data_IF_695843470734
#
_entry.id   IF_695843470734
#
_cell.length_a   1.000
_cell.length_b   1.000
_cell.length_c   1.000
_cell.angle_alpha   90.00
_cell.angle_beta   90.00
_cell.angle_gamma   90.00
#
_symmetry.space_group_name_H-M   'P 1'
#
loop_
_entity.id
_entity.type
_entity.pdbx_description
1 polymer ?
#
# COMPACT_ATOMS: atom_id res chain seq x y z
N UNK A 1 -20.75 -77.54 19.86
CA UNK A 1 -21.44 -75.80 19.86
C UNK A 1 -19.90 -75.47 18.63
N UNK A 2 -20.14 -75.15 18.06
CA UNK A 2 -18.83 -74.68 17.25
C UNK A 2 -19.14 -72.99 17.13
N UNK A 3 -18.27 -72.01 17.56
CA UNK A 3 -18.57 -71.04 17.27
C UNK A 3 -17.15 -70.34 16.17
N UNK A 4 -18.26 -70.30 15.12
CA UNK A 4 -17.80 -69.50 13.87
C UNK A 4 -17.86 -67.91 14.26
N UNK A 5 -17.16 -66.97 13.72
CA UNK A 5 -17.04 -65.37 13.15
C UNK A 5 -16.78 -64.63 14.32
N UNK A 6 -15.06 -64.18 14.45
CA UNK A 6 -15.17 -62.59 13.49
C UNK A 6 -13.72 -62.41 13.54
N UNK A 7 -14.09 -62.47 11.89
CA UNK A 7 -12.60 -61.52 11.09
C UNK A 7 -12.81 -60.42 10.81
N UNK A 8 -12.67 -59.29 11.55
CA UNK A 8 -13.36 -58.08 11.29
C UNK A 8 -12.37 -57.22 10.68
N UNK A 9 -12.48 -56.46 9.71
CA UNK A 9 -11.52 -55.88 8.91
C UNK A 9 -11.00 -54.47 9.72
N UNK A 10 -9.84 -55.38 10.41
CA UNK A 10 -9.21 -53.68 10.95
C UNK A 10 -8.32 -52.79 10.45
N UNK A 11 -7.28 -53.25 9.29
CA UNK A 11 -6.48 -52.51 8.99
C UNK A 11 -6.89 -51.17 8.22
N UNK A 12 -8.28 -51.40 7.33
CA UNK A 12 -9.49 -49.97 6.92
C UNK A 12 -9.41 -49.14 8.13
N UNK A 13 -10.12 -48.89 8.70
CA UNK A 13 -10.34 -48.24 10.17
C UNK A 13 -9.23 -47.57 9.75
N UNK A 14 -7.96 -48.03 10.58
CA UNK A 14 -6.62 -47.46 10.98
C UNK A 14 -5.80 -46.67 9.96
N UNK A 15 -5.96 -46.60 8.25
CA UNK A 15 -5.77 -45.68 7.11
C UNK A 15 -6.60 -44.73 6.99
N UNK A 16 -7.99 -44.53 7.61
CA UNK A 16 -8.94 -43.25 7.70
C UNK A 16 -8.26 -42.39 8.87
N UNK A 17 -8.13 -42.62 9.78
CA UNK A 17 -7.37 -41.79 10.96
C UNK A 17 -6.37 -40.90 10.31
N UNK A 18 -5.59 -41.55 9.99
CA UNK A 18 -4.36 -40.61 9.47
C UNK A 18 -4.34 -39.87 8.54
N UNK A 19 -5.11 -40.08 7.56
CA UNK A 19 -5.46 -38.98 6.57
C UNK A 19 -5.94 -37.52 7.53
N UNK A 20 -6.31 -37.10 8.48
CA UNK A 20 -7.44 -35.98 9.10
C UNK A 20 -6.34 -35.55 9.54
N UNK A 21 -4.80 -35.42 10.01
CA UNK A 21 -4.16 -34.78 10.82
C UNK A 21 -2.72 -33.92 9.86
N UNK A 22 -3.31 -33.85 8.76
CA UNK A 22 -2.08 -33.40 8.12
C UNK A 22 -2.42 -31.56 8.47
N UNK A 23 -1.78 -30.88 8.83
CA UNK A 23 -2.51 -29.13 8.65
C UNK A 23 -1.82 -28.91 7.28
N UNK A 24 -3.28 -28.46 6.71
CA UNK A 24 -2.68 -27.72 5.37
C UNK A 24 -2.41 -26.80 5.81
N UNK A 25 -1.57 -26.23 5.04
CA UNK A 25 -0.70 -24.73 4.93
C UNK A 25 -1.68 -24.21 4.68
N UNK A 26 -2.88 -23.31 5.45
CA UNK A 26 -3.16 -22.31 5.04
C UNK A 26 -2.16 -21.10 4.61
N UNK A 27 -1.94 -21.35 3.31
CA UNK A 27 -1.01 -20.03 2.31
C UNK A 27 -2.45 -18.57 2.28
N UNK A 28 -1.86 -17.86 3.13
CA UNK A 28 -2.44 -16.45 3.13
C UNK A 28 -1.99 -16.00 1.70
N UNK A 29 -3.01 -15.88 1.39
CA UNK A 29 -2.96 -15.26 0.04
C UNK A 29 -3.49 -13.79 0.09
N UNK A 30 -3.32 -12.74 -0.52
CA UNK A 30 -3.01 -11.12 -0.60
C UNK A 30 -3.81 -10.58 0.79
N UNK A 31 -3.27 -9.63 1.51
CA UNK A 31 -4.03 -8.50 2.14
C UNK A 31 -4.76 -8.86 2.93
N UNK A 32 -4.40 -9.53 4.28
CA UNK A 32 -4.97 -9.88 5.54
C UNK A 32 -5.65 -8.29 6.24
N UNK A 33 -6.64 -7.57 5.85
CA UNK A 33 -7.29 -6.69 5.99
C UNK A 33 -8.61 -6.96 6.29
N UNK A 34 -9.14 -8.43 5.99
CA UNK A 34 -10.69 -8.83 6.13
C UNK A 34 -10.43 -10.36 6.87
N UNK A 35 -9.74 -10.20 8.13
CA UNK A 35 -9.84 -11.74 8.69
C UNK A 35 -10.55 -10.90 9.97
N UNK A 36 -11.35 -11.01 9.99
CA UNK A 36 -12.60 -11.41 11.62
C UNK A 36 -13.58 -10.00 11.67
N UNK A 37 -14.68 -11.36 12.31
CA UNK A 37 -15.78 -10.40 12.51
C UNK A 37 -15.56 -8.75 13.31
N UNK A 38 -15.65 -8.09 12.79
CA UNK A 38 -15.88 -6.09 13.78
C UNK A 38 -16.46 -6.40 14.50
N UNK A 39 -15.69 -6.45 15.81
CA UNK A 39 -16.25 -5.73 17.00
C UNK A 39 -16.68 -4.42 16.99
N UNK A 40 -18.25 -3.42 16.37
CA UNK A 40 -18.54 -2.79 16.99
C UNK A 40 -17.82 -1.04 16.65
N UNK A 41 -16.86 -1.07 16.47
CA UNK A 41 -15.93 -0.02 16.44
C UNK A 41 -14.73 -0.16 15.11
N UNK A 42 -14.86 1.60 14.55
CA UNK A 42 -13.92 2.21 13.60
C UNK A 42 -12.49 1.62 13.16
N UNK A 43 -11.99 1.64 12.30
CA UNK A 43 -11.22 0.92 11.88
C UNK A 43 -10.25 2.77 12.12
N UNK A 44 -8.71 2.16 12.65
CA UNK A 44 -7.55 3.46 12.12
C UNK A 44 -6.55 2.98 11.55
N UNK A 45 -6.78 3.93 10.30
CA UNK A 45 -5.47 3.81 8.97
C UNK A 45 -4.77 4.75 9.21
N UNK A 46 -3.28 4.84 9.36
CA UNK A 46 -1.98 5.31 9.20
C UNK A 46 -1.40 5.25 7.99
N UNK A 47 -1.76 6.09 7.01
CA UNK A 47 -1.14 6.32 5.42
C UNK A 47 0.45 6.69 6.25
N UNK A 48 1.27 6.07 5.73
CA UNK A 48 2.57 6.68 5.60
C UNK A 48 3.52 6.82 4.59
N UNK A 49 3.82 7.99 3.68
CA UNK A 49 4.20 8.44 2.63
C UNK A 49 5.47 8.78 2.42
N UNK A 50 6.44 7.86 1.97
CA UNK A 50 7.90 8.32 1.60
C UNK A 50 7.83 9.76 0.43
N UNK A 51 8.10 10.55 1.27
CA UNK A 51 8.12 11.69 0.10
C UNK A 51 9.72 11.96 0.07
N UNK A 52 10.38 10.93 -0.12
CA UNK A 52 11.98 11.53 -0.21
C UNK A 52 12.06 11.79 -1.64
N UNK A 53 13.88 12.28 -1.84
CA UNK A 53 13.98 13.11 -3.28
C UNK A 53 13.18 12.37 -4.31
N UNK A 54 13.30 11.70 -4.57
CA UNK A 54 12.91 10.26 -5.41
C UNK A 54 11.53 10.06 -5.95
N UNK A 55 10.76 10.86 -4.75
CA UNK A 55 9.24 11.16 -5.14
C UNK A 55 8.84 12.22 -5.82
N UNK A 56 9.56 12.82 -6.68
CA UNK A 56 9.50 13.40 -7.52
C UNK A 56 10.95 13.10 -9.11
N UNK A 57 10.63 11.62 -9.10
CA UNK A 57 11.82 11.46 -9.93
C UNK A 57 10.24 10.53 -11.19
N UNK A 58 10.60 10.75 -12.51
CA UNK A 58 10.06 9.74 -13.34
C UNK A 58 10.71 8.32 -13.92
N UNK A 59 11.75 7.89 -13.19
CA UNK A 59 12.51 6.69 -13.48
C UNK A 59 11.62 5.50 -13.47
N UNK A 60 10.38 5.79 -12.21
CA UNK A 60 9.43 4.44 -12.32
C UNK A 60 8.77 4.17 -13.81
N UNK A 61 8.83 5.17 -15.15
CA UNK A 61 7.98 5.33 -16.42
C UNK A 61 6.65 5.11 -16.02
N UNK A 62 5.74 5.53 -14.33
CA UNK A 62 4.53 5.31 -14.92
C UNK A 62 3.57 6.11 -16.05
N UNK A 63 2.35 5.30 -16.61
CA UNK A 63 1.61 5.57 -17.64
C UNK A 63 1.69 7.11 -17.98
N UNK A 64 1.46 7.71 -18.78
CA UNK A 64 1.11 9.05 -18.60
C UNK A 64 2.25 10.13 -18.60
N UNK A 65 3.68 9.66 -18.19
CA UNK A 65 4.66 10.01 -17.40
C UNK A 65 4.62 10.66 -16.22
N UNK A 66 3.98 10.31 -15.44
CA UNK A 66 3.49 11.01 -13.98
C UNK A 66 5.00 10.71 -13.22
N UNK A 67 4.90 11.18 -12.19
CA UNK A 67 5.83 11.39 -11.13
C UNK A 67 5.59 10.33 -10.40
N UNK A 68 6.04 9.61 -9.70
CA UNK A 68 6.03 8.78 -8.80
C UNK A 68 5.01 9.23 -7.27
N UNK A 69 4.97 10.40 -6.82
CA UNK A 69 4.71 10.95 -5.70
C UNK A 69 3.04 11.63 -6.20
N UNK A 70 2.67 12.04 -7.48
CA UNK A 70 1.70 12.24 -7.86
C UNK A 70 0.68 11.02 -8.25
N UNK A 71 1.53 9.80 -8.88
CA UNK A 71 0.90 8.78 -8.41
C UNK A 71 0.13 8.34 -7.49
N UNK A 72 0.90 8.11 -6.21
CA UNK A 72 0.30 7.71 -5.17
C UNK A 72 -0.75 8.61 -4.48
N UNK A 73 -0.59 9.87 -4.52
CA UNK A 73 -1.19 11.03 -4.01
C UNK A 73 -2.88 11.44 -4.76
N UNK A 74 -2.51 10.65 -5.93
CA UNK A 74 -3.50 10.74 -6.97
C UNK A 74 -4.57 9.25 -6.73
N UNK A 75 -3.78 8.39 -6.69
CA UNK A 75 -4.52 6.95 -6.00
C UNK A 75 -5.30 6.93 -4.31
N UNK A 76 -4.64 7.90 -3.94
CA UNK A 76 -5.07 8.43 -2.49
C UNK A 76 -6.64 9.10 -2.87
N UNK A 77 -5.92 10.01 -3.47
CA UNK A 77 -7.26 10.92 -3.73
C UNK A 77 -8.71 10.09 -4.41
N UNK A 78 -8.53 9.36 -4.91
CA UNK A 78 -9.60 8.54 -5.68
C UNK A 78 -9.86 7.42 -5.03
N UNK A 79 -9.76 6.73 -3.64
CA UNK A 79 -10.04 5.84 -3.05
C UNK A 79 -11.00 6.71 -1.69
N UNK A 80 -10.08 7.68 -1.66
CA UNK A 80 -10.72 9.19 -0.12
C UNK A 80 -12.05 9.07 -0.43
N UNK A 81 -13.02 9.07 -1.52
CA UNK A 81 -14.25 9.64 -1.86
C UNK A 81 -15.44 8.00 -1.32
N UNK A 82 -14.44 6.73 -1.49
CA UNK A 82 -15.60 5.71 -1.28
C UNK A 82 -15.58 5.18 0.19
N UNK A 83 -14.46 5.30 0.81
CA UNK A 83 -14.86 5.34 2.31
C UNK A 83 -16.07 6.01 3.27
N UNK A 84 -16.12 4.47 3.96
CA UNK A 84 -17.25 4.88 5.23
C UNK A 84 -16.88 5.52 6.22
N UNK A 85 -17.96 6.09 6.87
CA UNK A 85 -17.83 7.21 7.77
C UNK A 85 -17.24 5.95 9.61
N UNK A 86 -17.30 4.56 9.29
CA UNK A 86 -16.80 3.48 9.95
C UNK A 86 -15.10 3.40 9.93
N UNK A 87 -14.79 4.78 9.38
CA UNK A 87 -12.69 4.07 9.14
C UNK A 87 -12.57 6.02 9.88
N UNK A 88 -11.60 5.60 10.34
CA UNK A 88 -10.79 6.99 10.72
C UNK A 88 -9.46 7.06 9.81
N UNK A 89 -8.89 8.10 9.11
CA UNK A 89 -7.55 7.83 8.45
C UNK A 89 -6.84 9.38 8.75
N UNK A 90 -5.64 8.93 8.77
CA UNK A 90 -4.36 10.01 9.29
C UNK A 90 -3.29 10.10 8.22
N UNK A 91 -2.56 11.21 7.81
CA UNK A 91 -1.57 10.83 6.96
C UNK A 91 -0.17 11.22 7.34
N UNK A 92 1.00 10.36 7.66
CA UNK A 92 2.11 10.57 8.08
C UNK A 92 2.76 10.88 6.35
N UNK A 93 3.77 11.60 7.00
CA UNK A 93 5.04 12.10 6.29
C UNK A 93 6.81 12.18 6.57
N UNK A 94 7.56 11.57 6.00
CA UNK A 94 9.21 11.81 6.12
C UNK A 94 9.27 13.83 6.80
N UNK A 95 10.19 13.86 7.62
CA UNK A 95 10.63 14.84 7.90
C UNK A 95 11.49 15.22 7.26
N UNK A 96 11.81 16.87 6.88
CA UNK A 96 13.14 17.05 6.08
C UNK A 96 14.54 16.69 6.72
N UNK A 97 14.81 16.17 7.66
CA UNK A 97 16.06 15.54 7.97
C UNK A 97 16.21 14.22 6.76
N UNK A 98 17.61 14.09 6.41
CA UNK A 98 18.36 12.84 5.96
C UNK A 98 18.49 11.68 7.03
N UNK A 99 18.63 10.73 6.34
CA UNK A 99 18.89 9.08 7.34
C UNK A 99 20.47 9.37 8.13
N UNK A 100 21.16 10.67 7.44
CA UNK A 100 22.38 10.63 8.07
C UNK A 100 22.51 11.83 9.52
N UNK A 101 21.66 12.48 9.50
CA UNK A 101 21.32 12.80 10.47
C UNK A 101 20.34 12.53 11.83
N UNK A 102 20.14 12.12 13.04
CA UNK A 102 19.60 11.65 14.27
C UNK A 102 18.07 11.97 13.76
N UNK A 103 17.43 11.23 14.39
CA UNK A 103 15.95 11.42 14.71
C UNK A 103 15.02 11.85 12.76
N UNK A 104 15.75 11.49 11.46
CA UNK A 104 14.85 11.48 10.89
C UNK A 104 13.71 10.60 10.47
N UNK A 105 12.61 10.69 10.96
CA UNK A 105 11.14 10.41 11.60
C UNK A 105 10.48 11.14 10.65
N UNK A 106 9.02 10.19 10.84
CA UNK A 106 7.59 10.52 10.17
C UNK A 106 7.16 11.54 11.29
N UNK A 107 5.92 12.91 10.22
CA UNK A 107 5.22 13.71 11.12
C UNK A 107 3.94 13.62 10.62
N UNK A 108 2.90 14.22 11.74
CA UNK A 108 1.58 13.98 11.35
C UNK A 108 0.85 15.01 10.45
N UNK A 109 1.13 14.90 9.09
CA UNK A 109 0.29 15.71 8.18
C UNK A 109 -0.91 16.22 8.14
N UNK A 110 -1.85 14.61 8.29
CA UNK A 110 -2.82 14.85 9.25
C UNK A 110 -3.23 14.09 10.11
N UNK A 111 -4.11 14.50 11.12
CA UNK A 111 -4.25 13.87 11.99
C UNK A 111 -5.38 13.09 11.77
N UNK A 112 -5.06 11.55 12.78
CA UNK A 112 -6.41 10.18 12.05
C UNK A 112 -7.80 11.25 12.80
N UNK A 113 -8.26 11.46 11.93
CA UNK A 113 -9.95 11.90 11.14
C UNK A 113 -11.23 10.94 10.57
N UNK A 114 -12.45 11.04 11.24
CA UNK A 114 -13.03 10.11 10.77
C UNK A 114 -13.68 10.44 9.39
N UNK A 115 -13.71 9.48 8.78
CA UNK A 115 -14.20 9.97 6.96
C UNK A 115 -15.29 9.96 6.75
N UNK A 116 -16.08 10.99 7.44
CA UNK A 116 -17.15 11.21 7.26
C UNK A 116 -17.47 12.86 5.91
N UNK A 117 -18.28 13.29 5.97
CA UNK A 117 -18.18 14.02 4.80
C UNK A 117 -17.35 15.21 4.99
N UNK A 118 -17.27 15.28 6.27
CA UNK A 118 -16.62 16.84 6.71
C UNK A 118 -14.22 15.92 6.65
N UNK A 119 -14.46 15.19 6.73
CA UNK A 119 -13.23 14.45 7.56
C UNK A 119 -12.83 13.56 6.16
N UNK A 120 -13.19 13.53 5.43
CA UNK A 120 -13.34 13.15 3.71
C UNK A 120 -12.56 14.46 3.10
N UNK A 121 -13.52 15.53 2.87
CA UNK A 121 -13.33 16.98 2.67
C UNK A 121 -11.92 17.41 2.95
N UNK A 122 -11.54 17.09 4.40
CA UNK A 122 -10.64 18.42 4.78
C UNK A 122 -9.21 17.39 4.19
N UNK A 123 -9.13 15.79 4.84
CA UNK A 123 -8.20 14.85 4.31
C UNK A 123 -7.67 15.00 2.12
N UNK A 124 -8.69 15.29 1.82
CA UNK A 124 -8.43 15.36 0.37
C UNK A 124 -8.55 16.94 -0.21
N UNK A 125 -8.49 17.83 0.87
CA UNK A 125 -8.02 19.35 1.22
C UNK A 125 -6.21 18.88 1.12
N UNK A 126 -5.95 18.20 1.94
CA UNK A 126 -4.92 18.20 2.08
C UNK A 126 -3.53 17.67 1.31
N UNK A 127 -4.53 16.26 1.02
CA UNK A 127 -3.82 15.70 -0.37
C UNK A 127 -3.69 16.38 -1.89
N UNK A 128 -4.81 17.26 -2.32
CA UNK A 128 -4.50 18.31 -3.54
C UNK A 128 -3.62 19.88 -2.93
N UNK A 129 -3.94 19.86 -2.06
CA UNK A 129 -2.21 20.78 -1.19
C UNK A 129 -0.97 20.51 -1.27
N UNK A 130 -0.75 18.83 -1.28
CA UNK A 130 0.21 18.40 -1.24
C UNK A 130 0.61 18.09 -2.57
N UNK A 131 -0.57 17.56 -3.72
CA UNK A 131 -0.37 17.34 -5.09
C UNK A 131 0.19 18.68 -5.94
N UNK A 132 -0.20 19.27 -5.84
CA UNK A 132 0.13 20.65 -6.37
C UNK A 132 0.88 21.39 -6.36
N UNK A 133 1.57 21.24 -5.17
CA UNK A 133 2.99 21.40 -4.40
C UNK A 133 4.05 20.11 -4.12
N UNK A 134 4.03 19.09 -4.94
CA UNK A 134 4.65 17.83 -4.61
C UNK A 134 6.09 18.01 -5.21
N UNK A 135 6.66 19.01 -5.95
CA UNK A 135 7.90 19.00 -6.38
C UNK A 135 8.26 20.56 -5.55
N UNK A 136 7.57 20.92 -4.53
CA UNK A 136 8.22 21.89 -3.77
C UNK A 136 9.24 21.05 -2.56
N UNK A 137 10.84 22.03 -2.52
CA UNK A 137 11.48 21.20 -1.60
C UNK A 137 10.69 20.87 -0.31
N UNK A 138 9.81 21.90 0.22
CA UNK A 138 8.92 21.62 1.40
C UNK A 138 8.03 20.36 1.76
N UNK A 139 7.77 20.00 0.83
CA UNK A 139 6.79 18.36 0.40
C UNK A 139 7.64 17.55 0.02
N UNK A 140 9.24 18.14 0.25
CA UNK A 140 10.08 16.71 0.41
C UNK A 140 11.13 16.21 1.61
N UNK A 141 11.28 15.26 1.31
CA UNK A 141 12.38 14.86 2.79
C UNK A 141 13.40 14.60 2.50
N UNK A 142 14.38 14.32 2.84
CA UNK A 142 16.14 14.44 2.40
C UNK A 142 15.93 12.76 1.28
N UNK A 143 17.26 12.90 0.83
CA UNK A 143 17.73 11.50 0.10
C UNK A 143 17.75 10.38 1.36
N UNK A 144 17.08 8.93 1.28
CA UNK A 144 17.34 8.16 2.04
C UNK A 144 16.78 8.19 3.50
N UNK A 145 15.22 8.11 3.51
CA UNK A 145 14.57 8.14 4.66
C UNK A 145 15.17 7.10 5.22
N UNK A 146 14.62 7.04 6.75
CA UNK A 146 14.93 5.82 7.85
C UNK A 146 13.71 5.10 8.19
N UNK A 147 13.10 4.37 7.25
CA UNK A 147 12.10 3.64 7.78
C UNK A 147 11.70 2.94 8.86
N UNK A 148 12.64 2.78 9.34
CA UNK A 148 12.68 1.95 10.76
C UNK A 148 12.45 3.46 11.99
N UNK A 149 12.98 4.95 11.73
CA UNK A 149 12.55 5.54 12.57
C UNK A 149 11.48 6.29 12.58
N UNK A 150 10.88 6.54 11.18
CA UNK A 150 9.25 6.51 10.51
C UNK A 150 8.28 5.48 11.12
N UNK A 151 8.24 4.40 11.41
CA UNK A 151 7.45 2.93 12.01
C UNK A 151 8.03 3.54 13.21
N UNK A 152 8.73 3.82 14.00
CA UNK A 152 8.71 4.36 15.72
C UNK A 152 8.19 5.27 15.99
N UNK A 153 7.90 6.07 15.14
CA UNK A 153 7.26 7.38 15.45
C UNK A 153 5.65 7.22 15.03
N UNK A 154 5.54 6.23 14.12
CA UNK A 154 3.94 5.99 14.12
C UNK A 154 3.61 5.09 15.46
N UNK A 155 4.69 4.09 15.81
CA UNK A 155 4.15 3.45 16.95
C UNK A 155 3.92 4.36 18.61
N UNK A 156 4.87 5.90 18.46
CA UNK A 156 4.58 7.03 19.39
C UNK A 156 3.16 7.42 19.22
N UNK A 157 2.75 7.60 17.77
CA UNK A 157 1.51 8.10 17.34
C UNK A 157 0.45 7.72 17.50
N UNK A 158 0.44 5.86 17.97
CA UNK A 158 -0.74 5.15 18.64
C UNK A 158 -0.26 4.75 19.51
N UNK A 159 0.29 5.68 20.48
CA UNK A 159 0.52 6.19 22.24
C UNK A 159 1.68 5.30 22.36
N UNK A 160 2.80 5.12 21.92
CA UNK A 160 3.75 4.20 22.18
C UNK A 160 3.35 3.24 23.29
N UNK A 161 2.60 3.11 23.57
CA UNK A 161 1.98 2.77 25.53
C UNK A 161 2.59 1.44 26.24
N UNK A 162 2.34 0.52 25.24
CA UNK A 162 2.83 -1.36 26.18
C UNK A 162 3.71 -1.99 24.89
N UNK A 163 4.27 -3.01 25.05
CA UNK A 163 5.11 -3.78 24.77
C UNK A 163 3.94 -4.72 23.51
N UNK A 164 4.93 -5.25 23.19
CA UNK A 164 3.58 -7.01 21.98
C UNK A 164 3.33 -7.81 23.49
N UNK A 165 4.52 -8.10 24.13
CA UNK A 165 4.28 -8.90 25.47
C UNK A 165 2.90 -8.69 26.68
N UNK A 166 2.31 -7.01 26.14
CA UNK A 166 1.28 -6.55 26.92
C UNK A 166 0.55 -6.05 26.20
N UNK A 167 0.66 -6.27 24.85
CA UNK A 167 -0.85 -5.92 24.12
C UNK A 167 -2.12 -6.26 24.39
N UNK A 168 -2.36 -6.61 25.64
CA UNK A 168 -4.09 -7.16 25.98
C UNK A 168 -4.06 -6.61 27.09
N UNK A 169 -3.18 -6.82 28.05
CA UNK A 169 -3.40 -6.62 29.53
C UNK A 169 -3.16 -4.81 29.81
N UNK A 170 -2.94 -4.04 29.04
CA UNK A 170 -2.83 -2.48 29.24
C UNK A 170 -1.67 -1.77 30.21
N UNK A 171 -0.28 -3.20 30.22
CA UNK A 171 0.14 -2.28 30.82
C UNK A 171 1.42 -1.77 30.27
N UNK A 172 1.56 -0.41 30.97
CA UNK A 172 2.55 0.56 30.40
C UNK A 172 3.64 0.32 30.44
N UNK A 173 4.69 0.57 29.50
CA UNK A 173 6.09 0.05 29.19
C UNK A 173 6.94 1.50 30.00
N UNK A 174 8.09 1.12 30.63
CA UNK A 174 9.18 2.21 30.81
C UNK A 174 10.46 2.02 30.34
N UNK A 175 10.96 3.23 30.34
CA UNK A 175 10.92 4.36 30.40
C UNK A 175 10.01 5.00 29.39
N UNK A 176 9.51 6.53 30.07
CA UNK A 176 9.06 7.19 28.97
C UNK A 176 10.09 8.07 28.63
N UNK A 177 10.05 8.43 26.97
CA UNK A 177 11.01 9.59 26.54
C UNK A 177 10.88 9.27 25.07
N UNK A 178 11.64 9.88 24.21
CA UNK A 178 11.37 10.14 22.74
C UNK A 178 12.55 9.23 21.93
N UNK A 179 12.86 8.14 22.81
CA UNK A 179 13.17 7.14 22.32
C UNK A 179 12.84 5.62 22.90
N UNK A 180 12.02 5.35 23.93
CA UNK A 180 11.17 4.41 24.40
C UNK A 180 9.56 4.17 24.70
N UNK A 181 8.88 4.51 25.75
CA UNK A 181 7.73 3.88 25.38
C UNK A 181 6.87 5.31 25.53
N UNK A 182 6.19 5.59 25.32
CA UNK A 182 5.04 7.06 25.47
C UNK A 182 5.33 7.75 23.83
N UNK A 183 3.91 8.81 24.19
CA UNK A 183 3.94 10.07 22.92
C UNK A 183 4.66 10.74 22.71
N UNK A 184 6.09 10.85 23.53
CA UNK A 184 7.13 11.79 23.21
C UNK A 184 7.73 11.65 21.38
N UNK A 185 7.48 12.54 21.01
CA UNK A 185 7.98 12.38 19.54
C UNK A 185 9.45 12.35 19.45
N UNK A 186 9.83 11.30 18.62
CA UNK A 186 11.21 10.43 18.29
C UNK A 186 11.59 11.81 17.00
N UNK A 187 10.92 12.19 16.63
CA UNK A 187 11.17 12.83 15.05
C UNK A 187 11.61 14.56 15.42
N UNK A 188 13.01 14.76 15.72
CA UNK A 188 13.33 15.97 15.48
C UNK A 188 14.15 16.66 15.07
N UNK A 189 14.92 18.28 14.70
CA UNK A 189 13.70 19.13 15.60
C UNK A 189 12.10 19.25 14.30
N UNK A 190 11.56 19.92 15.80
CA UNK A 190 9.57 20.07 14.70
C UNK A 190 9.80 21.60 13.57
N UNK A 191 10.80 21.87 13.60
CA UNK A 191 11.25 22.88 12.50
C UNK A 191 11.31 22.78 10.77
N UNK A 192 11.53 21.02 11.26
CA UNK A 192 11.87 20.90 9.30
C UNK A 192 10.30 19.47 9.39
N UNK A 193 8.99 19.88 10.42
CA UNK A 193 7.87 19.53 9.90
C UNK A 193 7.23 20.90 8.99
N UNK A 194 6.84 20.25 8.01
CA UNK A 194 6.36 21.33 6.70
C UNK A 194 4.40 21.06 7.16
N UNK A 195 3.70 21.90 7.57
CA UNK A 195 2.62 22.31 7.76
C UNK A 195 1.79 21.04 8.82
N UNK A 196 2.27 20.53 9.82
CA UNK A 196 1.96 19.47 10.42
C UNK A 196 0.28 20.05 11.03
N UNK A 197 -0.23 18.82 11.10
CA UNK A 197 -1.54 18.92 12.02
C UNK A 197 -1.28 19.35 13.68
N UNK A 198 -2.14 20.14 13.78
CA UNK A 198 -1.86 20.67 15.65
C UNK A 198 -2.75 18.89 15.82
N UNK A 199 -4.01 18.62 15.50
CA UNK A 199 -4.90 17.75 16.05
C UNK A 199 -3.94 16.15 16.17
N UNK A 200 -2.81 16.00 15.24
CA UNK A 200 -1.94 15.19 15.78
C UNK A 200 -0.94 15.33 16.62
N UNK A 201 -0.75 16.35 17.31
CA UNK A 201 -0.01 16.56 18.37
C UNK A 201 -0.51 17.62 19.91
N UNK A 202 -0.14 17.30 21.06
CA UNK A 202 -0.69 18.17 22.25
C UNK A 202 -0.40 19.17 22.56
N UNK A 203 0.62 19.71 21.85
CA UNK A 203 0.98 20.80 22.48
C UNK A 203 2.01 21.32 20.31
N UNK A 204 1.55 23.11 20.98
CA UNK A 204 2.09 23.39 19.75
C UNK A 204 3.50 23.44 18.88
N UNK A 205 4.63 23.09 20.08
CA UNK A 205 5.52 23.10 19.58
C UNK A 205 5.98 21.31 18.89
N UNK A 206 4.93 20.66 18.89
CA UNK A 206 4.90 18.93 18.08
C UNK A 206 5.78 18.09 18.61
N UNK A 207 5.81 18.08 20.36
CA UNK A 207 6.97 17.19 20.55
C UNK A 207 6.07 16.44 21.26
N UNK A 208 5.01 16.15 21.44
CA UNK A 208 4.03 15.00 22.17
C UNK A 208 2.92 14.77 21.11
N UNK A 209 2.72 13.15 20.86
CA UNK A 209 1.83 13.01 20.19
C UNK A 209 0.78 12.96 21.05
N UNK A 210 -0.75 13.56 19.94
CA UNK A 210 -1.71 12.89 20.57
C UNK A 210 -2.47 11.76 19.88
N UNK A 211 -1.99 10.67 20.21
CA UNK A 211 -2.95 9.10 19.94
C UNK A 211 -4.54 9.60 19.60
N UNK A 212 -4.70 9.06 18.70
CA UNK A 212 -6.31 9.36 18.27
C UNK A 212 -6.54 8.50 19.52
N UNK A 213 -7.92 8.95 19.76
CA UNK A 213 -8.99 8.54 21.19
C UNK A 213 -9.29 7.02 20.68
N UNK A 214 -8.82 6.16 21.56
CA UNK A 214 -9.71 5.03 21.32
C UNK A 214 -11.24 5.28 21.20
N UNK A 215 -11.82 5.40 20.69
CA UNK A 215 -13.56 5.53 20.54
C UNK A 215 -14.05 4.40 20.94
N UNK A 216 -14.34 5.26 23.19
CA UNK A 216 -15.16 4.51 23.60
C UNK A 216 -14.44 2.82 24.00
N UNK A 217 -13.76 1.84 23.59
CA UNK A 217 -13.37 0.89 23.45
C UNK A 217 -11.58 0.52 23.65
N UNK A 218 -11.65 -0.13 24.68
CA UNK A 218 -10.37 -0.59 25.86
C UNK A 218 -9.22 -0.59 24.87
N UNK A 219 -9.67 -1.34 23.76
CA UNK A 219 -9.69 -1.71 22.19
C UNK A 219 -9.99 -2.01 20.82
N UNK A 220 -11.70 -1.09 20.60
CA UNK A 220 -12.65 -1.10 19.60
C UNK A 220 -11.74 -0.18 18.34
N UNK A 221 -10.63 -0.27 17.91
CA UNK A 221 -10.60 -0.29 16.37
C UNK A 221 -9.38 -0.91 16.39
N UNK A 222 -9.18 -1.67 14.93
CA UNK A 222 -8.25 -2.26 14.65
C UNK A 222 -7.32 -1.19 13.94
N UNK A 223 -5.93 -1.25 14.02
CA UNK A 223 -4.90 -0.05 14.06
C UNK A 223 -4.12 -0.60 12.64
N UNK A 224 -4.71 0.05 11.80
CA UNK A 224 -3.65 -0.25 10.30
C UNK A 224 -2.52 0.61 10.08
N UNK A 225 -1.04 0.22 9.17
CA UNK A 225 -0.37 0.55 8.76
C UNK A 225 -0.53 0.70 7.31
N UNK A 226 -0.68 1.82 6.22
CA UNK A 226 -0.32 1.54 4.68
C UNK A 226 1.28 2.49 4.72
N UNK A 227 2.08 1.40 4.38
CA UNK A 227 3.50 2.09 4.44
C UNK A 227 3.38 2.35 2.62
N UNK A 228 3.81 3.61 2.07
CA UNK A 228 3.64 3.47 0.69
C UNK A 228 5.29 4.10 0.57
N UNK A 229 6.36 3.31 0.40
CA UNK A 229 7.71 3.28 0.01
C UNK A 229 8.21 3.71 -0.87
N UNK A 230 9.33 3.77 -1.91
CA UNK A 230 10.11 4.03 -2.75
C UNK A 230 11.26 3.15 -2.74
N UNK A 231 10.41 1.85 -2.51
CA UNK A 231 11.91 0.81 -2.63
C UNK A 231 12.21 0.45 -1.16
N UNK A 232 13.15 -0.67 -0.77
CA UNK A 232 14.07 -0.35 0.24
C UNK A 232 15.13 0.68 0.31
N UNK A 233 15.40 1.71 1.52
CA UNK A 233 16.69 2.04 1.73
C UNK A 233 17.41 1.11 1.89
N UNK A 234 18.55 1.86 1.05
CA UNK A 234 20.15 1.38 1.00
C UNK A 234 20.60 1.31 2.55
N UNK A 235 20.43 2.23 3.28
CA UNK A 235 20.46 2.08 4.75
C UNK A 235 19.63 2.72 5.15
N UNK A 236 18.99 1.90 6.62
CA UNK A 236 17.78 1.91 7.33
C UNK A 236 17.98 2.65 8.78
N UNK A 237 19.64 3.15 8.78
CA UNK A 237 19.72 3.76 9.90
C UNK A 237 20.82 4.66 10.17
N UNK A 238 20.76 5.79 10.82
CA UNK A 238 22.04 6.63 10.79
C UNK A 238 22.83 5.90 11.57
N UNK A 239 24.21 5.84 11.42
CA UNK A 239 24.96 5.25 12.46
C UNK A 239 25.36 5.27 13.42
N UNK A 240 24.69 7.02 13.69
CA UNK A 240 24.85 7.39 15.73
C UNK A 240 23.26 6.74 16.02
N UNK A 241 22.34 6.23 15.52
CA UNK A 241 21.34 5.63 16.01
C UNK A 241 20.74 4.08 16.05
N UNK A 242 20.96 3.19 16.75
CA UNK A 242 20.64 2.39 16.69
C UNK A 242 18.88 1.69 16.81
N UNK A 243 18.39 1.75 15.64
CA UNK A 243 16.67 1.43 16.03
C UNK A 243 16.19 0.14 16.37
N UNK A 244 17.56 -0.88 16.23
CA UNK A 244 17.47 -2.44 16.30
C UNK A 244 17.87 -2.32 18.27
N UNK A 245 18.01 -1.10 18.66
CA UNK A 245 18.14 -0.98 20.13
C UNK A 245 16.64 -0.32 20.73
N UNK A 246 16.38 0.62 20.02
CA UNK A 246 14.54 1.36 20.59
C UNK A 246 13.84 0.53 20.41
N UNK A 247 14.10 -0.45 19.24
CA UNK A 247 13.03 -1.65 18.92
C UNK A 247 12.70 -2.50 20.13
N UNK A 248 13.93 -3.25 20.11
CA UNK A 248 14.24 -3.76 21.63
C UNK A 248 14.02 -3.51 22.83
N UNK A 249 13.98 -1.98 23.16
CA UNK A 249 14.22 -1.58 24.43
C UNK A 249 12.83 -1.07 24.44
N UNK A 250 11.15 -1.23 23.85
CA UNK A 250 10.37 -1.51 23.68
C UNK A 250 9.42 -3.00 23.72
N UNK A 251 10.42 -3.75 23.75
CA UNK A 251 9.97 -5.08 23.88
C UNK A 251 9.43 -5.58 22.31
N UNK A 252 9.95 -4.82 21.69
CA UNK A 252 10.18 -6.00 20.17
C UNK A 252 10.89 -6.32 19.32
N UNK A 253 10.57 -7.16 18.57
CA UNK A 253 11.48 -8.11 17.71
C UNK A 253 12.18 -7.45 16.61
N UNK A 254 13.70 -7.75 16.90
CA UNK A 254 14.68 -7.63 15.57
C UNK A 254 14.93 -8.60 14.54
N UNK A 255 14.38 -9.24 15.04
CA UNK A 255 13.89 -10.52 14.02
C UNK A 255 13.79 -10.01 12.66
N UNK A 256 14.48 -10.03 11.13
CA UNK A 256 14.37 -9.68 9.97
C UNK A 256 13.22 -10.52 9.35
N UNK A 257 11.75 -9.64 9.24
CA UNK A 257 10.67 -10.27 8.91
C UNK A 257 10.79 -10.56 6.99
N UNK A 258 10.45 -11.73 7.27
CA UNK A 258 10.53 -12.51 5.52
C UNK A 258 9.43 -11.84 4.75
N UNK A 259 9.51 -11.04 3.60
CA UNK A 259 8.83 -10.60 2.73
C UNK A 259 8.08 -11.75 1.55
N UNK A 260 7.08 -11.96 1.27
CA UNK A 260 6.74 -12.94 0.42
C UNK A 260 7.40 -12.02 -1.44
N UNK A 261 7.80 -13.60 -2.08
CA UNK A 261 8.25 -13.01 -3.29
C UNK A 261 7.23 -13.29 -4.18
N UNK A 262 7.17 -11.55 -4.66
CA UNK A 262 5.78 -11.15 -5.88
C UNK A 262 6.30 -11.83 -7.02
N UNK A 263 5.00 -12.35 -8.14
CA UNK A 263 5.29 -12.25 -9.25
C UNK A 263 4.20 -11.10 -10.01
N UNK A 264 5.21 -10.67 -10.76
CA UNK A 264 3.84 -9.81 -10.99
C UNK A 264 3.67 -10.11 -13.02
N UNK A 265 2.17 -10.00 -13.64
CA UNK A 265 1.78 -10.58 -14.67
C UNK A 265 0.89 -9.78 -14.87
N UNK A 266 1.15 -9.13 -16.40
CA UNK A 266 0.82 -8.26 -17.16
C UNK A 266 -0.27 -8.94 -18.24
N UNK A 267 -1.49 -8.52 -18.42
CA UNK A 267 -1.97 -9.60 -19.47
C UNK A 267 -3.63 -8.72 -20.18
N UNK A 268 -3.55 -8.57 -21.36
CA UNK A 268 -3.78 -7.30 -22.13
C UNK A 268 -5.04 -8.07 -23.19
N UNK A 269 -6.42 -7.97 -22.25
CA UNK A 269 -7.42 -8.70 -22.97
C UNK A 269 -7.54 -7.66 -24.01
N UNK A 270 -8.44 -8.50 -25.08
CA UNK A 270 -8.79 -7.15 -26.46
C UNK A 270 -10.49 -7.56 -26.44
N UNK A 271 -11.02 -6.34 -26.63
CA UNK A 271 -12.40 -6.52 -27.09
C UNK A 271 -12.49 -5.94 -28.50
N UNK A 272 -13.53 -6.78 -29.38
CA UNK A 272 -13.61 -6.28 -30.73
C UNK A 272 -14.99 -4.77 -30.59
N UNK A 273 -14.12 -3.90 -31.59
CA UNK A 273 -15.80 -2.27 -31.14
C UNK A 273 -15.73 -2.55 -32.23
N UNK A 274 -15.99 -3.40 -33.21
CA UNK A 274 -15.90 -3.15 -34.80
C UNK A 274 -15.01 -2.99 -35.71
N UNK A 275 -15.32 -2.23 -36.74
CA UNK A 275 -14.75 -2.15 -38.23
C UNK A 275 -14.06 -0.64 -38.12
N UNK A 276 -12.61 -0.56 -38.47
CA UNK A 276 -12.28 0.80 -39.42
C UNK A 276 -12.83 1.52 -40.04
N UNK A 277 -13.11 2.56 -39.79
CA UNK A 277 -13.70 3.43 -40.61
C UNK A 277 -13.15 3.78 -42.24
N UNK A 278 -11.72 3.60 -42.44
CA UNK A 278 -10.72 3.73 -43.64
C UNK A 278 -10.27 2.08 -43.92
N UNK A 279 -10.59 2.10 -45.35
CA UNK A 279 -10.10 1.06 -45.70
C UNK A 279 -8.41 1.13 -45.96
N UNK A 280 -7.50 -0.56 -45.54
CA UNK A 280 -6.37 -0.34 -45.60
C UNK A 280 -5.74 -1.16 -46.48
N UNK A 281 -4.64 -1.49 -47.04
CA UNK A 281 -3.85 -2.50 -47.98
C UNK A 281 -4.14 -3.72 -47.09
N UNK A 282 -4.28 -5.21 -47.88
CA UNK A 282 -4.45 -6.30 -47.04
C UNK A 282 -3.41 -7.02 -47.03
N UNK A 283 -2.63 -6.65 -45.86
CA UNK A 283 -0.99 -6.79 -46.00
C UNK A 283 -0.66 -5.83 -44.50
N UNK A 284 0.83 -7.18 -44.11
CA UNK A 284 1.01 -6.15 -42.53
C UNK A 284 1.20 -4.85 -42.65
N UNK A 285 1.56 -4.09 -43.53
CA UNK A 285 1.72 -2.98 -44.00
C UNK A 285 0.20 -1.92 -43.44
N UNK A 286 -0.77 -2.33 -44.05
CA UNK A 286 -1.95 -1.82 -43.91
C UNK A 286 -2.45 -1.91 -42.78
N UNK A 287 -1.99 -3.09 -41.85
CA UNK A 287 -2.34 -3.42 -40.60
C UNK A 287 -1.68 -2.37 -39.67
N UNK A 288 -0.80 -2.10 -39.89
CA UNK A 288 0.26 -1.33 -39.02
C UNK A 288 -0.31 0.36 -39.41
N UNK A 289 -0.91 0.41 -40.38
CA UNK A 289 -1.41 1.96 -40.69
C UNK A 289 -2.80 2.06 -40.19
N UNK A 290 -3.92 0.98 -40.31
CA UNK A 290 -4.65 0.98 -39.28
C UNK A 290 -4.41 1.08 -38.11
N UNK A 291 -4.05 0.47 -37.28
CA UNK A 291 -3.19 0.37 -36.07
C UNK A 291 -2.94 1.85 -35.43
N UNK A 292 -2.36 2.34 -36.81
CA UNK A 292 -1.52 4.08 -35.83
C UNK A 292 -2.31 4.83 -36.12
N UNK A 293 -3.32 4.82 -37.33
CA UNK A 293 -4.44 5.80 -37.40
C UNK A 293 -5.95 5.88 -35.89
N UNK A 294 -5.75 4.15 -35.58
CA UNK A 294 -6.98 4.32 -35.01
C UNK A 294 -6.16 4.11 -33.25
N UNK A 295 -5.26 4.56 -33.45
CA UNK A 295 -4.68 4.51 -31.87
C UNK A 295 -5.50 5.54 -30.56
N UNK A 296 -6.13 6.21 -30.86
CA UNK A 296 -6.85 7.06 -29.90
C UNK A 296 -8.75 6.60 -29.57
N UNK A 297 -9.01 6.11 -30.73
CA UNK A 297 -10.65 5.73 -31.46
C UNK A 297 -11.23 4.97 -30.43
N UNK A 298 -10.29 4.47 -29.55
CA UNK A 298 -11.23 2.79 -28.84
C UNK A 298 -12.09 3.50 -27.61
N UNK A 299 -12.08 4.80 -26.95
CA UNK A 299 -12.51 5.59 -26.18
C UNK A 299 -11.84 5.19 -24.52
N UNK A 300 -11.97 5.99 -23.64
CA UNK A 300 -11.30 6.37 -22.41
C UNK A 300 -11.45 5.23 -21.50
N UNK A 301 -12.36 3.67 -22.05
CA UNK A 301 -12.22 2.52 -21.09
C UNK A 301 -10.97 1.75 -21.51
N UNK A 302 -10.18 1.83 -22.52
CA UNK A 302 -9.38 0.82 -23.05
C UNK A 302 -7.49 1.72 -22.75
N UNK A 303 -6.72 0.73 -22.72
CA UNK A 303 -5.29 1.47 -22.70
C UNK A 303 -4.67 1.37 -23.58
N UNK A 304 -5.18 0.45 -24.71
CA UNK A 304 -4.52 -0.02 -26.07
C UNK A 304 -5.74 0.12 -27.06
N UNK A 305 -5.46 0.50 -28.24
CA UNK A 305 -6.07 0.53 -29.00
C UNK A 305 -5.83 0.04 -30.55
N UNK A 306 -5.55 -1.09 -31.07
CA UNK A 306 -5.26 -1.47 -32.51
C UNK A 306 -5.68 -2.31 -33.23
N UNK A 307 -5.83 -2.26 -34.29
CA UNK A 307 -6.56 -3.03 -35.66
C UNK A 307 -5.53 -4.80 -35.65
N UNK A 308 -7.00 -5.53 -35.31
CA UNK A 308 -7.21 -6.91 -35.37
C UNK A 308 -7.14 -7.93 -36.67
N UNK A 309 -7.95 -8.86 -36.87
CA UNK A 309 -8.16 -9.35 -38.85
C UNK A 309 -8.29 -8.49 -39.78
N UNK A 310 -8.31 -8.63 -40.68
CA UNK A 310 -8.58 -8.22 -41.62
C UNK A 310 -10.41 -8.85 -42.01
N UNK A 311 -11.58 -8.35 -42.11
CA UNK A 311 -12.56 -8.23 -42.45
C UNK A 311 -12.83 -7.74 -43.49
N UNK A 312 -14.24 -7.22 -44.19
CA UNK A 312 -14.67 -6.95 -45.63
C UNK A 312 -13.93 -6.15 -46.41
N UNK A 313 -14.13 -6.69 -47.94
CA UNK A 313 -13.69 -5.41 -48.70
C UNK A 313 -15.18 -4.21 -48.93
N UNK A 314 -16.32 -4.86 -48.17
CA UNK A 314 -17.12 -4.17 -48.70
C UNK A 314 -17.23 -2.45 -48.51
N UNK A 315 -17.16 -1.91 -49.45
CA UNK A 315 -16.73 0.02 -49.54
C UNK A 315 -15.02 0.06 -49.40
N UNK A 316 -14.46 -1.20 -49.99
CA UNK A 316 -13.12 -0.54 -50.22
C UNK A 316 -13.54 -0.56 -51.83
N UNK A 317 -11.80 0.08 -52.55
CA UNK A 317 -12.18 0.22 -53.67
C UNK A 317 -10.48 -0.99 -53.62
N UNK A 318 -10.40 -1.65 -55.06
CA UNK A 318 -9.12 -2.37 -55.03
C UNK A 318 -8.99 -3.28 -54.03
N UNK A 319 -7.70 -3.92 -53.91
CA UNK A 319 -7.32 -4.52 -52.75
C UNK A 319 -6.94 -4.55 -51.41
N UNK A 320 -8.15 -3.19 -51.31
CA UNK A 320 -7.97 -2.84 -49.22
C UNK A 320 -9.44 -3.37 -49.09
N UNK A 321 -8.65 -3.49 -47.55
CA UNK A 321 -9.82 -4.21 -46.55
C UNK A 321 -10.13 -3.35 -45.69
N UNK A 322 -11.32 -3.61 -44.74
CA UNK A 322 -11.38 -2.99 -43.28
C UNK A 322 -10.78 -3.82 -42.54
N UNK A 323 -10.37 -3.18 -41.02
CA UNK A 323 -10.13 -4.03 -39.89
C UNK A 323 -10.80 -4.19 -38.93
N UNK A 324 -10.65 -5.34 -38.26
CA UNK A 324 -11.23 -5.07 -36.75
C UNK A 324 -10.62 -4.07 -35.65
N UNK A 325 -11.14 -3.34 -35.15
CA UNK A 325 -10.68 -2.47 -33.57
C UNK A 325 -10.77 -3.30 -32.55
N UNK A 326 -9.86 -3.29 -32.11
CA UNK A 326 -9.59 -4.02 -31.09
C UNK A 326 -9.31 -3.04 -29.56
N UNK A 327 -9.87 -2.97 -28.82
CA UNK A 327 -9.55 -2.30 -27.52
C UNK A 327 -9.07 -3.11 -26.56
N UNK A 328 -8.26 -2.92 -26.17
CA UNK A 328 -7.04 -3.38 -25.00
C UNK A 328 -7.21 -3.22 -23.71
N UNK A 329 -7.75 -4.24 -22.89
CA UNK A 329 -7.45 -3.63 -21.06
C UNK A 329 -6.33 -4.74 -20.44
N UNK A 330 -5.38 -3.80 -20.05
CA UNK A 330 -4.40 -4.04 -19.76
C UNK A 330 -4.49 -4.52 -17.88
N UNK A 331 -4.78 -5.87 -17.55
CA UNK A 331 -4.83 -6.62 -16.25
C UNK A 331 -2.87 -6.62 -15.85
N UNK A 332 -3.00 -6.09 -14.51
CA UNK A 332 -1.29 -6.66 -14.10
C UNK A 332 -2.31 -7.47 -12.37
N UNK A 333 -1.49 -8.08 -12.56
CA UNK A 333 -2.10 -9.63 -11.58
C UNK A 333 -0.86 -9.70 -10.70
N UNK A 334 -0.38 -8.82 -9.54
CA UNK A 334 0.74 -9.35 -8.88
C UNK A 334 0.45 -10.66 -7.74
N UNK A 335 1.32 -11.69 -7.98
CA UNK A 335 0.80 -12.94 -7.11
C UNK A 335 1.73 -13.26 -6.22
N UNK A 336 1.51 -13.89 -5.14
CA UNK A 336 2.66 -14.15 -4.24
C UNK A 336 3.23 -15.84 -4.85
N UNK A 337 4.29 -15.94 -4.84
CA UNK A 337 4.86 -17.13 -5.58
C UNK A 337 5.04 -18.03 -4.24
N UNK A 338 4.59 -18.22 -3.30
CA UNK A 338 4.29 -18.96 -1.76
C UNK A 338 5.95 -19.06 -1.29
N UNK A 339 6.73 -18.72 -1.90
CA UNK A 339 8.17 -18.31 -1.34
C UNK A 339 8.63 -17.01 -0.47
N UNK A 340 9.36 -17.02 0.53
CA UNK A 340 9.80 -15.85 1.07
C UNK A 340 11.08 -15.44 0.84
N UNK A 341 11.64 -14.46 1.05
CA UNK A 341 12.91 -13.92 0.74
C UNK A 341 13.17 -12.20 1.47
N UNK A 342 14.39 -12.15 2.58
CA UNK A 342 14.88 -11.42 3.10
C UNK A 342 14.55 -10.04 2.43
N UNK A 343 13.93 -9.06 2.57
CA UNK A 343 13.92 -7.70 1.75
C UNK A 343 15.46 -7.18 1.27
N UNK A 344 15.04 -6.80 -0.14
CA UNK A 344 16.39 -6.56 -0.29
C UNK A 344 16.82 -5.20 -1.36
#
# INVERSE_FOLDING_TARGET
MKVEHLKRNWPLLLAAAFALVLPLSTQAEDIDIFVGSSGGGGANVLVIIDNTSNWADNAQHWPGGEYQGQAELEALIAVIPSLRDNINVGLMLFNQNGSGNCCSAGYIRFAMQKMDANGRNALLGELNNILTNFASPLNKAASNASYSMALFDAFKYFGGYTSPAHATDNVAGAPQNATHFGPAVFATPASTFNRPDLLGYTNGTYTVYAPPTAAGDVCGGKNYIIFIGNGFPNTDTSPSENMKTFLEGVGGSSTQIWMPVLTTTTSTAYTNLGNSSACYNNNGAGLSSCSTANAGTCGSSYDACSCGTPTTATGCSGSKVKYSLLGGVTTTTVTPTGTTAPPS
#
